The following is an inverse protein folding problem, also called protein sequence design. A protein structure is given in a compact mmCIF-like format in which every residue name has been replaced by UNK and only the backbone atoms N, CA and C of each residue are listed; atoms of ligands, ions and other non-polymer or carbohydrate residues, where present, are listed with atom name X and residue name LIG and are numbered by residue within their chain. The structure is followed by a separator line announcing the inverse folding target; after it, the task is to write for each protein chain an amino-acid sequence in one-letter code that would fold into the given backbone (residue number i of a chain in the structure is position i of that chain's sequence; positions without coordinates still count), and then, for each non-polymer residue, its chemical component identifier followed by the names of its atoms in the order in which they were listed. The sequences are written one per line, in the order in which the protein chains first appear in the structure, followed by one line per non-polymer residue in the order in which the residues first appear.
data_IF_064092646804
#
_entry.id   IF_064092646804
#
_cell.length_a   1.000
_cell.length_b   1.000
_cell.length_c   1.000
_cell.angle_alpha   90.00
_cell.angle_beta   90.00
_cell.angle_gamma   90.00
#
_symmetry.space_group_name_H-M   'P 1'
#
loop_
_entity.id
_entity.type
_entity.pdbx_description
1 polymer ?
#
# COMPACT_ATOMS: atom_id res chain seq x y z
N UNK A 1 -10.71 -21.93 -42.45
CA UNK A 1 -9.72 -23.66 -41.69
C UNK A 1 -8.47 -24.26 -41.86
N UNK A 2 -7.77 -23.69 -42.37
CA UNK A 2 -6.31 -23.40 -42.03
C UNK A 2 -5.73 -22.36 -41.04
N UNK A 3 -6.51 -21.45 -40.48
CA UNK A 3 -6.22 -19.92 -39.58
C UNK A 3 -6.64 -20.94 -38.24
N UNK A 4 -7.43 -21.93 -38.28
CA UNK A 4 -8.24 -22.92 -36.77
C UNK A 4 -7.09 -23.60 -36.92
N UNK A 5 -6.22 -23.77 -37.94
CA UNK A 5 -5.17 -25.23 -37.41
C UNK A 5 -3.72 -24.50 -36.68
N UNK A 6 -3.84 -23.17 -36.43
CA UNK A 6 -2.44 -22.66 -35.81
C UNK A 6 -1.43 -22.08 -37.55
N UNK A 7 -2.15 -22.38 -38.64
CA UNK A 7 -1.41 -21.80 -39.76
C UNK A 7 -1.14 -20.27 -39.66
N UNK A 8 0.10 -19.47 -39.46
CA UNK A 8 0.46 -18.02 -39.84
C UNK A 8 -0.02 -17.37 -41.21
N UNK A 9 0.74 -18.36 -42.18
CA UNK A 9 0.83 -18.11 -43.37
C UNK A 9 0.09 -18.87 -44.82
N UNK A 10 -0.14 -18.91 -45.54
CA UNK A 10 -0.66 -19.92 -46.90
C UNK A 10 0.00 -19.18 -48.13
N UNK A 11 0.90 -20.08 -49.23
CA UNK A 11 0.95 -19.71 -50.48
C UNK A 11 0.55 -20.59 -51.24
N UNK A 12 -0.18 -19.39 -52.23
CA UNK A 12 -0.90 -20.48 -53.25
C UNK A 12 0.34 -20.74 -54.48
N UNK A 13 0.00 -21.70 -55.20
CA UNK A 13 1.05 -22.35 -56.38
C UNK A 13 0.58 -21.53 -57.86
N UNK A 14 1.05 -21.32 -58.21
CA UNK A 14 2.85 -21.00 -58.23
C UNK A 14 3.34 -20.03 -57.66
N UNK A 15 4.00 -20.28 -56.90
CA UNK A 15 4.76 -19.30 -55.74
C UNK A 15 5.91 -18.52 -56.63
N UNK A 16 5.60 -17.22 -56.20
CA UNK A 16 6.31 -16.17 -56.58
C UNK A 16 7.50 -16.62 -55.91
N UNK A 17 8.83 -15.96 -56.15
CA UNK A 17 9.61 -15.77 -54.99
C UNK A 17 9.74 -14.55 -53.80
N UNK A 18 9.44 -13.83 -54.04
CA UNK A 18 9.72 -12.46 -53.65
C UNK A 18 7.99 -12.69 -52.92
N UNK A 19 7.04 -13.57 -53.05
CA UNK A 19 5.75 -13.82 -52.18
C UNK A 19 6.22 -14.61 -50.97
N UNK A 20 7.42 -15.37 -51.48
CA UNK A 20 7.80 -16.31 -50.38
C UNK A 20 8.77 -15.49 -49.61
N UNK A 21 9.68 -14.72 -49.69
CA UNK A 21 10.47 -13.64 -48.93
C UNK A 21 9.70 -12.97 -48.09
N UNK A 22 8.48 -12.27 -48.56
CA UNK A 22 7.78 -11.28 -47.72
C UNK A 22 6.95 -12.13 -47.06
N UNK A 23 6.61 -13.55 -47.18
CA UNK A 23 5.78 -14.09 -46.11
C UNK A 23 6.19 -14.91 -45.36
N UNK A 24 7.69 -14.93 -45.37
CA UNK A 24 9.39 -15.85 -44.62
C UNK A 24 9.38 -14.16 -43.31
N UNK A 25 9.28 -13.07 -43.91
CA UNK A 25 10.01 -11.94 -43.16
C UNK A 25 9.07 -12.07 -42.60
N UNK A 26 7.14 -11.55 -42.59
CA UNK A 26 6.46 -11.68 -42.05
C UNK A 26 6.46 -12.61 -40.79
N UNK A 27 6.73 -14.07 -41.18
CA UNK A 27 6.78 -14.82 -40.04
C UNK A 27 7.68 -14.90 -38.72
N UNK A 28 8.94 -14.20 -39.60
CA UNK A 28 9.76 -13.63 -39.00
C UNK A 28 9.80 -12.59 -37.82
N UNK A 29 9.18 -11.43 -37.96
CA UNK A 29 8.54 -10.51 -37.64
C UNK A 29 7.81 -10.86 -36.56
N UNK A 30 6.82 -11.80 -36.65
CA UNK A 30 5.61 -11.90 -35.89
C UNK A 30 6.37 -12.99 -34.47
N UNK A 31 7.22 -13.88 -35.13
CA UNK A 31 7.82 -14.98 -33.89
C UNK A 31 8.84 -13.52 -33.13
N UNK A 32 9.18 -12.44 -33.52
CA UNK A 32 10.17 -11.97 -33.07
C UNK A 32 9.21 -11.01 -32.01
N UNK A 33 8.32 -10.50 -32.77
CA UNK A 33 7.65 -9.70 -31.93
C UNK A 33 6.75 -10.27 -30.63
N UNK A 34 6.02 -11.78 -30.95
CA UNK A 34 5.78 -13.24 -30.28
C UNK A 34 6.96 -13.11 -28.38
N UNK A 35 8.24 -13.18 -29.19
CA UNK A 35 9.11 -13.15 -28.19
C UNK A 35 9.44 -12.05 -27.51
N UNK A 36 9.47 -11.12 -27.85
CA UNK A 36 9.28 -10.03 -27.71
C UNK A 36 8.42 -9.66 -26.20
N UNK A 37 6.80 -9.29 -26.92
CA UNK A 37 6.38 -9.39 -26.09
C UNK A 37 6.35 -10.23 -24.65
N UNK A 38 6.38 -11.46 -24.71
CA UNK A 38 6.57 -12.33 -24.00
C UNK A 38 7.62 -12.16 -22.56
N UNK A 39 8.52 -11.62 -23.11
CA UNK A 39 9.54 -10.81 -22.43
C UNK A 39 9.44 -9.71 -21.59
N UNK A 40 8.90 -9.18 -22.76
CA UNK A 40 8.11 -7.72 -21.49
C UNK A 40 7.59 -8.12 -20.50
N UNK A 41 6.25 -8.86 -21.05
CA UNK A 41 5.34 -9.08 -19.88
C UNK A 41 5.76 -10.12 -18.49
N UNK A 42 6.98 -10.80 -19.01
CA UNK A 42 8.26 -11.73 -17.44
C UNK A 42 8.37 -10.45 -16.60
N UNK A 43 9.07 -9.73 -17.53
CA UNK A 43 9.54 -8.06 -16.82
C UNK A 43 9.05 -7.53 -16.02
N UNK A 44 7.89 -7.18 -16.79
CA UNK A 44 6.55 -6.71 -16.26
C UNK A 44 6.26 -7.00 -14.48
N UNK A 45 5.92 -8.42 -14.79
CA UNK A 45 5.80 -9.44 -13.80
C UNK A 45 6.75 -9.42 -12.58
N UNK A 46 7.87 -9.98 -12.77
CA UNK A 46 8.97 -9.92 -12.16
C UNK A 46 9.23 -8.31 -11.32
N UNK A 47 9.12 -7.27 -11.72
CA UNK A 47 9.37 -5.86 -11.63
C UNK A 47 7.94 -5.69 -10.27
N UNK A 48 6.86 -5.79 -11.03
CA UNK A 48 5.72 -5.80 -9.93
C UNK A 48 5.75 -6.54 -8.92
N UNK A 49 6.52 -8.50 -9.16
CA UNK A 49 6.53 -9.12 -7.54
C UNK A 49 7.73 -8.74 -6.48
N UNK A 50 8.88 -8.03 -7.39
CA UNK A 50 9.86 -7.08 -6.54
C UNK A 50 9.13 -6.39 -5.71
N UNK A 51 8.48 -5.19 -6.28
CA UNK A 51 7.89 -3.95 -6.18
C UNK A 51 6.88 -4.36 -4.54
N UNK A 52 6.31 -5.64 -5.09
CA UNK A 52 5.34 -6.15 -4.12
C UNK A 52 5.73 -6.54 -2.90
N UNK A 53 7.25 -7.10 -3.12
CA UNK A 53 7.57 -8.03 -1.81
C UNK A 53 7.44 -9.96 -2.04
N UNK A 54 6.48 -9.35 -3.02
CA UNK A 54 6.18 -11.21 -3.55
C UNK A 54 6.68 -12.42 -4.38
N UNK A 55 8.18 -11.61 -4.16
CA UNK A 55 9.50 -12.58 -5.09
C UNK A 55 10.29 -12.95 -4.08
N UNK A 56 11.09 -14.14 -4.03
CA UNK A 56 12.11 -14.27 -2.83
C UNK A 56 13.54 -14.10 -3.61
N UNK A 57 14.71 -13.22 -3.23
CA UNK A 57 15.60 -12.84 -2.96
C UNK A 57 16.63 -13.69 -4.53
N UNK A 58 16.35 -15.45 -4.37
CA UNK A 58 16.91 -16.07 -5.45
C UNK A 58 16.31 -16.30 -6.50
N UNK A 59 14.65 -16.60 -6.45
CA UNK A 59 14.34 -16.65 -7.86
C UNK A 59 14.36 -14.90 -8.54
N UNK A 60 14.11 -13.73 -7.91
CA UNK A 60 14.88 -12.41 -8.07
C UNK A 60 15.79 -12.17 -9.18
N UNK A 61 16.80 -12.99 -8.53
CA UNK A 61 18.54 -12.50 -9.28
C UNK A 61 18.10 -13.52 -10.00
N UNK A 62 17.69 -14.81 -10.30
CA UNK A 62 17.87 -15.65 -11.25
C UNK A 62 16.75 -15.10 -13.18
N UNK A 63 16.02 -14.43 -12.28
CA UNK A 63 15.06 -13.92 -13.08
C UNK A 63 15.67 -12.85 -13.81
N UNK A 64 16.31 -11.35 -13.12
CA UNK A 64 16.69 -10.27 -13.05
C UNK A 64 18.36 -10.30 -13.85
N UNK A 65 18.71 -11.70 -13.99
CA UNK A 65 19.94 -11.65 -15.07
C UNK A 65 19.20 -11.94 -16.22
N UNK A 66 18.03 -12.66 -16.55
CA UNK A 66 17.26 -13.37 -18.06
C UNK A 66 16.75 -12.16 -18.50
N UNK A 67 16.23 -11.09 -17.57
CA UNK A 67 15.65 -10.03 -18.45
C UNK A 67 16.54 -8.84 -18.00
N UNK A 68 17.74 -8.57 -18.02
CA UNK A 68 18.61 -7.54 -18.13
C UNK A 68 18.40 -6.22 -16.56
N UNK A 69 17.83 -6.87 -15.41
CA UNK A 69 17.66 -5.94 -14.29
C UNK A 69 18.85 -6.11 -13.60
N UNK A 70 19.43 -4.70 -13.40
CA UNK A 70 19.96 -4.63 -12.50
C UNK A 70 19.81 -4.35 -10.92
N UNK A 71 20.61 -5.56 -10.44
CA UNK A 71 20.15 -5.60 -8.85
C UNK A 71 21.59 -5.26 -8.07
N UNK A 72 22.06 -4.95 -8.60
CA UNK A 72 23.62 -4.15 -8.04
C UNK A 72 23.89 -2.36 -7.89
N UNK A 73 22.93 -1.89 -7.94
CA UNK A 73 22.97 -0.33 -7.06
C UNK A 73 22.81 -0.41 -5.75
N UNK A 74 23.25 1.15 -5.66
CA UNK A 74 23.90 1.56 -4.19
C UNK A 74 22.54 1.66 -3.41
N UNK A 75 21.51 2.45 -4.32
CA UNK A 75 20.18 2.43 -3.11
C UNK A 75 19.19 2.35 -4.42
N UNK A 76 18.15 2.23 -3.95
CA UNK A 76 16.39 2.06 -4.48
C UNK A 76 15.74 3.09 -4.26
N UNK A 77 14.87 3.30 -5.04
CA UNK A 77 13.79 4.20 -4.55
C UNK A 77 12.58 3.95 -5.37
N UNK A 78 11.11 3.62 -5.10
CA UNK A 78 10.13 4.03 -6.00
C UNK A 78 9.48 5.18 -6.28
N UNK A 79 8.61 5.23 -7.85
CA UNK A 79 8.15 6.43 -7.81
C UNK A 79 7.19 6.03 -8.18
N UNK A 80 6.00 6.23 -7.85
CA UNK A 80 4.19 6.12 -8.59
C UNK A 80 3.49 7.17 -9.02
N UNK A 81 3.01 6.78 -10.54
CA UNK A 81 2.26 7.73 -10.66
C UNK A 81 1.07 7.77 -11.27
N UNK A 82 -0.17 8.29 -11.03
CA UNK A 82 -1.24 8.26 -11.20
C UNK A 82 -1.97 9.39 -12.02
N UNK A 83 -3.17 9.05 -12.90
CA UNK A 83 -3.41 10.10 -13.87
C UNK A 83 -4.44 10.82 -13.49
N UNK A 84 -4.59 12.38 -13.28
CA UNK A 84 -5.80 13.26 -12.87
C UNK A 84 -6.12 13.67 -13.75
N UNK A 85 -7.81 12.92 -14.12
CA UNK A 85 -8.92 13.20 -15.35
C UNK A 85 -8.65 12.43 -16.46
N UNK A 86 -8.65 12.82 -17.58
CA UNK A 86 -8.98 12.55 -18.55
C UNK A 86 -7.40 12.45 -19.41
N UNK A 87 -6.65 13.42 -18.90
CA UNK A 87 -5.09 13.16 -19.67
C UNK A 87 -4.77 11.81 -19.86
N UNK A 88 -3.27 11.85 -20.79
CA UNK A 88 -2.73 10.40 -20.58
C UNK A 88 -1.57 10.81 -20.03
N UNK A 89 -1.23 9.77 -19.44
CA UNK A 89 0.56 9.54 -18.85
C UNK A 89 1.80 9.60 -19.48
N UNK A 90 1.29 9.71 -21.14
CA UNK A 90 2.26 8.71 -22.61
C UNK A 90 3.22 9.48 -22.44
N UNK A 91 2.84 10.99 -22.59
CA UNK A 91 3.93 12.11 -22.79
C UNK A 91 5.14 12.59 -21.37
N UNK A 92 3.82 12.29 -20.24
CA UNK A 92 4.92 11.97 -18.85
C UNK A 92 5.73 11.34 -18.88
N UNK A 93 5.29 10.01 -18.78
CA UNK A 93 6.16 8.78 -19.16
C UNK A 93 7.60 8.93 -20.08
N UNK A 94 7.36 9.19 -21.23
CA UNK A 94 8.49 9.14 -22.45
C UNK A 94 9.53 10.45 -21.66
N UNK A 95 8.52 11.28 -20.84
CA UNK A 95 10.17 12.30 -20.40
C UNK A 95 10.38 11.83 -19.18
N UNK A 96 9.64 11.32 -18.29
CA UNK A 96 10.57 10.56 -17.06
C UNK A 96 11.42 9.45 -17.41
N UNK A 97 11.37 8.47 -18.88
CA UNK A 97 11.94 7.92 -18.90
C UNK A 97 13.80 8.51 -19.25
N UNK A 98 13.57 9.37 -20.62
CA UNK A 98 14.24 10.37 -21.19
C UNK A 98 15.18 10.95 -19.84
N UNK A 99 14.51 11.92 -18.81
CA UNK A 99 15.34 12.87 -17.87
C UNK A 99 16.19 11.80 -17.23
N UNK A 100 14.96 10.97 -16.14
CA UNK A 100 15.86 9.85 -15.29
C UNK A 100 16.80 8.64 -15.92
N UNK A 101 16.69 8.06 -16.79
CA UNK A 101 17.77 7.48 -17.35
C UNK A 101 19.19 8.32 -17.34
N UNK A 102 19.03 9.36 -17.88
CA UNK A 102 20.38 10.07 -17.16
C UNK A 102 21.33 9.70 -16.27
N UNK A 103 20.63 9.92 -14.97
CA UNK A 103 21.34 9.33 -13.52
C UNK A 103 20.97 8.67 -13.19
N UNK A 104 19.82 7.80 -13.48
CA UNK A 104 19.88 6.41 -12.57
C UNK A 104 19.14 5.19 -13.63
N UNK A 105 19.11 4.12 -12.99
CA UNK A 105 18.50 2.98 -13.99
C UNK A 105 16.89 2.51 -13.60
N UNK A 106 16.42 2.73 -14.48
CA UNK A 106 14.88 3.20 -14.25
C UNK A 106 14.34 1.74 -14.62
N UNK A 107 13.47 1.04 -13.97
CA UNK A 107 12.66 0.19 -14.59
C UNK A 107 11.29 0.75 -13.74
N UNK A 108 10.34 0.57 -15.26
CA UNK A 108 8.82 1.08 -15.11
C UNK A 108 8.00 0.26 -15.55
N UNK A 109 6.79 0.16 -14.74
CA UNK A 109 5.84 -1.18 -15.07
C UNK A 109 4.56 -0.66 -14.73
N UNK A 110 3.02 -1.26 -15.20
CA UNK A 110 2.21 -1.03 -14.89
C UNK A 110 1.46 -2.18 -13.33
N UNK A 111 1.24 -1.48 -12.56
CA UNK A 111 0.41 -2.32 -11.05
C UNK A 111 -0.75 -2.59 -11.86
N UNK A 112 -1.20 -3.52 -10.98
CA UNK A 112 -2.79 -3.96 -10.67
C UNK A 112 -3.86 -3.09 -10.66
N UNK A 113 -3.46 -2.00 -10.20
CA UNK A 113 -4.26 -0.30 -9.78
C UNK A 113 -4.33 0.14 -11.39
N UNK A 114 -3.69 0.17 -12.18
CA UNK A 114 -3.31 0.88 -13.09
C UNK A 114 -2.43 2.20 -13.11
N UNK A 115 -1.95 2.20 -11.54
CA UNK A 115 -0.74 2.88 -11.51
C UNK A 115 0.88 2.84 -12.30
N UNK A 116 1.13 3.76 -12.81
CA UNK A 116 2.65 3.50 -13.27
C UNK A 116 3.59 3.61 -11.99
N UNK A 117 4.28 2.43 -12.16
CA UNK A 117 5.12 2.51 -11.47
C UNK A 117 7.07 2.37 -11.67
N UNK A 118 7.89 2.93 -11.40
CA UNK A 118 8.93 3.29 -11.57
C UNK A 118 9.81 3.08 -10.43
N UNK A 119 11.01 1.84 -10.57
CA UNK A 119 12.08 0.84 -9.84
C UNK A 119 13.28 2.10 -10.12
N UNK A 120 13.92 3.07 -9.18
CA UNK A 120 15.09 4.05 -9.56
C UNK A 120 16.09 3.00 -8.98
N UNK A 121 17.48 2.68 -9.85
CA UNK A 121 18.34 2.46 -9.06
C UNK A 121 19.58 3.34 -9.07
N UNK A 122 20.60 3.97 -8.30
CA UNK A 122 21.24 4.95 -7.83
C UNK A 122 21.77 5.67 -6.95
N UNK A 123 22.53 6.47 -7.16
CA UNK A 123 23.07 6.99 -6.03
C UNK A 123 22.30 8.50 -5.78
N UNK A 124 22.51 8.86 -4.61
CA UNK A 124 21.85 10.49 -4.40
C UNK A 124 20.45 10.19 -4.56
N UNK A 125 19.54 9.17 -4.22
CA UNK A 125 18.26 8.79 -4.56
C UNK A 125 17.36 9.43 -3.24
N UNK A 126 17.93 10.95 -3.06
CA UNK A 126 17.05 11.31 -1.95
C UNK A 126 15.59 12.17 -2.73
N UNK A 127 14.70 11.89 -1.64
CA UNK A 127 13.37 12.95 -2.29
C UNK A 127 13.60 13.90 -2.80
N UNK A 128 14.22 15.40 -2.83
CA UNK A 128 14.38 16.32 -3.17
C UNK A 128 14.69 16.13 -4.68
N UNK A 129 16.22 15.23 -4.66
CA UNK A 129 16.36 15.25 -6.03
C UNK A 129 15.77 14.46 -6.69
N UNK A 130 14.68 13.32 -6.73
CA UNK A 130 14.01 12.67 -7.65
C UNK A 130 13.49 13.57 -7.59
N UNK A 131 12.73 14.38 -6.66
CA UNK A 131 11.49 15.05 -7.10
C UNK A 131 11.90 16.62 -7.88
N UNK A 132 12.80 17.30 -8.50
CA UNK A 132 13.15 18.24 -8.75
C UNK A 132 12.99 17.45 -10.28
N UNK A 133 13.97 16.36 -10.32
CA UNK A 133 13.74 15.53 -11.56
C UNK A 133 12.31 15.43 -12.25
N UNK A 134 11.65 14.61 -11.24
CA UNK A 134 10.08 14.30 -12.06
C UNK A 134 9.39 15.93 -12.38
N UNK A 135 9.67 16.85 -11.04
CA UNK A 135 9.22 17.95 -11.51
C UNK A 135 9.11 19.16 -12.78
N UNK A 136 10.51 18.34 -13.12
CA UNK A 136 11.09 18.72 -14.56
C UNK A 136 10.23 17.83 -15.70
N UNK A 137 10.83 16.46 -15.53
CA UNK A 137 9.34 16.07 -16.39
C UNK A 137 8.12 16.57 -16.90
N UNK A 138 7.21 16.62 -15.53
CA UNK A 138 5.94 17.41 -15.68
C UNK A 138 5.55 18.28 -16.07
N UNK A 139 7.11 19.33 -16.16
CA UNK A 139 6.96 20.60 -16.89
C UNK A 139 6.97 20.67 -17.95
N UNK A 140 7.97 19.63 -18.50
CA UNK A 140 8.48 19.39 -20.21
C UNK A 140 7.12 18.52 -20.80
N UNK A 141 6.78 18.11 -20.51
CA UNK A 141 5.25 17.02 -20.63
C UNK A 141 3.69 17.64 -20.73
N UNK A 142 3.68 19.09 -20.13
CA UNK A 142 2.86 19.93 -20.07
C UNK A 142 1.63 19.15 -19.26
N UNK A 143 2.56 17.90 -18.40
CA UNK A 143 1.29 17.34 -17.47
C UNK A 143 1.36 17.67 -15.87
N UNK A 144 1.90 18.38 -15.29
CA UNK A 144 2.05 19.03 -14.10
C UNK A 144 0.08 18.97 -13.80
N UNK A 145 -0.71 19.49 -14.19
CA UNK A 145 -2.02 19.22 -13.62
C UNK A 145 -2.68 17.94 -13.87
N UNK A 146 -2.05 17.11 -14.89
CA UNK A 146 -2.39 15.97 -15.45
C UNK A 146 -2.23 14.57 -14.77
N UNK A 147 -1.05 14.58 -14.18
CA UNK A 147 -0.47 13.50 -13.27
C UNK A 147 -0.14 13.77 -11.78
N UNK A 148 -0.11 13.06 -10.54
CA UNK A 148 0.31 12.85 -9.73
C UNK A 148 1.35 11.82 -9.25
N UNK A 149 2.16 11.99 -8.91
CA UNK A 149 3.34 11.60 -8.56
C UNK A 149 3.48 11.51 -7.31
N UNK A 150 3.35 10.32 -6.37
CA UNK A 150 4.45 9.68 -5.38
C UNK A 150 6.44 9.02 -5.52
N UNK A 151 7.10 9.36 -4.34
CA UNK A 151 8.40 9.43 -3.85
C UNK A 151 8.30 8.99 -2.84
N UNK A 152 8.34 7.33 -3.15
CA UNK A 152 8.86 6.32 -1.96
C UNK A 152 10.21 6.84 -1.09
N UNK A 153 10.36 6.11 0.23
CA UNK A 153 12.07 6.21 0.62
C UNK A 153 12.75 5.38 -0.20
N UNK A 154 13.87 5.97 -0.35
CA UNK A 154 15.35 5.00 -0.51
C UNK A 154 15.84 4.30 0.20
N UNK A 155 15.38 3.03 -0.41
CA UNK A 155 16.18 1.84 0.10
C UNK A 155 17.59 1.52 -0.18
N UNK A 156 18.22 0.60 0.27
CA UNK A 156 19.99 0.15 0.26
C UNK A 156 19.65 -1.39 0.15
N UNK A 157 18.94 -1.99 0.33
CA UNK A 157 18.38 -3.54 -0.01
C UNK A 157 17.62 -3.84 -1.07
N UNK A 158 17.48 -4.92 -1.77
CA UNK A 158 16.58 -5.00 -2.71
C UNK A 158 15.62 -6.01 -2.04
N UNK A 159 15.46 -6.93 -1.26
CA UNK A 159 14.65 -7.22 0.03
C UNK A 159 13.84 -5.82 0.50
N UNK A 160 14.15 -4.54 0.18
CA UNK A 160 13.55 -3.72 1.44
C UNK A 160 12.90 -3.05 -0.17
N UNK A 161 12.78 -3.09 -0.89
CA UNK A 161 12.38 -2.42 -2.28
C UNK A 161 10.15 -1.89 -2.11
N UNK A 162 10.34 -2.84 -1.73
CA UNK A 162 8.55 -2.84 -1.03
C UNK A 162 8.32 -1.85 -0.07
N UNK A 163 9.18 -1.70 0.83
CA UNK A 163 8.80 -0.87 1.55
C UNK A 163 8.54 0.40 0.95
N UNK A 164 10.00 1.22 0.00
CA UNK A 164 9.60 2.15 -1.00
C UNK A 164 8.21 2.34 -1.71
N UNK A 165 7.77 1.26 -2.59
CA UNK A 165 6.39 0.78 -2.92
C UNK A 165 5.50 0.83 -2.38
N UNK A 166 5.49 0.84 -0.81
CA UNK A 166 3.70 0.76 -0.41
C UNK A 166 3.52 2.11 0.69
N UNK A 167 5.21 2.72 0.57
CA UNK A 167 5.24 4.02 0.87
C UNK A 167 4.95 5.48 0.16
N UNK A 168 5.06 5.06 -1.27
CA UNK A 168 5.03 6.05 -2.27
C UNK A 168 3.29 5.08 -2.59
N UNK A 169 2.48 4.12 -2.57
CA UNK A 169 1.50 3.87 -2.64
C UNK A 169 0.38 4.17 -1.89
N UNK A 170 0.98 4.44 -0.91
CA UNK A 170 -0.11 5.00 0.23
C UNK A 170 0.44 6.41 0.41
N UNK A 171 1.27 7.42 0.23
CA UNK A 171 0.89 8.59 -0.70
C UNK A 171 0.35 9.06 -1.44
N UNK A 172 0.18 8.11 -2.57
CA UNK A 172 -0.69 8.44 -3.31
C UNK A 172 -2.72 8.16 -3.58
N UNK A 173 -2.51 7.14 -2.39
CA UNK A 173 -3.55 6.86 -1.72
C UNK A 173 -4.18 7.69 -1.12
N UNK A 174 -3.61 7.96 -0.13
CA UNK A 174 -3.86 9.51 1.13
C UNK A 174 -4.19 10.47 0.87
N UNK A 175 -3.09 11.29 -0.27
CA UNK A 175 -3.22 12.62 -0.88
C UNK A 175 -4.00 12.58 -1.78
N UNK A 176 -5.11 11.92 -2.22
CA UNK A 176 -6.16 12.50 -3.31
C UNK A 176 -6.57 13.74 -3.56
N UNK A 177 -6.54 14.52 -2.56
CA UNK A 177 -7.21 15.60 -2.49
C UNK A 177 -6.14 17.23 -2.38
N UNK A 178 -4.90 16.29 -2.39
CA UNK A 178 -3.68 17.23 -2.82
C UNK A 178 -3.71 18.21 -3.97
N UNK A 179 -3.30 19.68 -4.18
CA UNK A 179 -3.15 20.47 -5.15
C UNK A 179 -1.25 19.97 -5.88
N UNK A 180 -0.94 19.49 -4.96
CA UNK A 180 0.85 19.16 -5.74
C UNK A 180 1.11 18.50 -6.65
N UNK A 181 1.36 18.78 -7.91
CA UNK A 181 1.24 17.39 -8.63
C UNK A 181 2.80 16.16 -8.06
N UNK A 182 3.52 16.51 -6.98
CA UNK A 182 4.21 15.62 -6.95
C UNK A 182 4.11 15.82 -5.23
N UNK A 183 4.15 14.87 -4.67
CA UNK A 183 3.70 14.55 -3.43
C UNK A 183 5.09 13.35 -2.47
N UNK A 184 5.25 14.14 -1.48
CA UNK A 184 6.67 13.42 -0.83
C UNK A 184 5.70 13.40 0.43
N UNK A 185 6.42 11.91 0.88
CA UNK A 185 6.05 11.57 2.18
C UNK A 185 6.79 12.44 3.27
N UNK A 186 6.77 12.99 4.08
CA UNK A 186 7.35 13.38 5.56
C UNK A 186 8.02 12.43 5.61
N UNK A 187 9.55 13.15 5.97
CA UNK A 187 11.10 12.26 6.37
C UNK A 187 10.20 11.58 8.38
N UNK A 188 9.55 12.19 8.97
CA UNK A 188 9.81 11.99 10.29
C UNK A 188 8.56 10.00 9.89
N UNK A 189 8.46 9.46 8.93
CA UNK A 189 7.72 7.98 8.92
C UNK A 189 8.22 7.51 7.85
N UNK A 190 9.27 7.35 7.82
CA UNK A 190 10.60 6.51 6.56
C UNK A 190 9.95 4.76 6.96
N UNK A 191 9.19 4.26 7.67
CA UNK A 191 8.49 3.04 7.81
C UNK A 191 6.89 2.60 7.45
N UNK A 192 6.54 4.07 8.00
CA UNK A 192 5.03 3.89 7.86
C UNK A 192 4.78 3.84 9.34
N UNK A 193 5.82 3.32 10.47
CA UNK A 193 5.63 2.54 11.55
C UNK A 193 4.42 3.62 12.48
N UNK A 194 4.89 4.87 12.10
CA UNK A 194 4.11 5.68 13.14
C UNK A 194 2.53 5.83 12.43
N UNK A 195 2.32 5.85 11.37
CA UNK A 195 1.11 5.82 10.59
C UNK A 195 0.41 4.47 11.14
N UNK A 196 1.11 3.05 10.84
CA UNK A 196 0.14 2.07 11.25
C UNK A 196 -0.25 1.86 12.89
N UNK A 197 0.65 2.69 13.35
CA UNK A 197 0.35 2.62 14.60
C UNK A 197 -0.56 3.61 15.66
N UNK A 198 -0.61 4.84 14.23
CA UNK A 198 -1.90 5.75 14.61
C UNK A 198 -3.31 4.98 14.39
N UNK A 199 -3.21 4.48 13.58
CA UNK A 199 -4.59 3.73 12.52
C UNK A 199 -4.61 2.52 13.33
N UNK A 200 -3.81 1.85 14.05
CA UNK A 200 -4.56 1.07 15.17
C UNK A 200 -5.23 1.29 16.67
N UNK A 201 -4.52 2.55 17.16
CA UNK A 201 -5.00 3.16 18.06
C UNK A 201 -6.69 3.87 17.64
N UNK A 202 -6.86 4.34 16.44
CA UNK A 202 -8.20 4.57 16.20
C UNK A 202 -9.17 3.57 15.65
N UNK A 203 -8.67 2.16 15.15
CA UNK A 203 -9.69 1.09 14.85
C UNK A 203 -9.70 0.57 16.19
N UNK A 204 -8.78 0.59 17.01
CA UNK A 204 -9.46 0.19 18.83
C UNK A 204 -10.60 1.02 19.40
N UNK A 205 -10.42 2.30 19.28
CA UNK A 205 -11.33 3.52 19.29
C UNK A 205 -12.78 3.12 18.88
N UNK A 206 -12.53 2.77 17.44
CA UNK A 206 -13.77 2.68 16.44
C UNK A 206 -14.63 1.30 16.81
N UNK A 207 -13.83 0.37 17.13
CA UNK A 207 -14.90 -0.79 17.80
C UNK A 207 -14.96 -0.76 19.36
N UNK A 208 -14.81 0.44 19.75
CA UNK A 208 -15.00 0.35 21.88
C UNK A 208 -16.82 0.50 21.63
N UNK A 209 -17.88 -0.09 22.23
CA UNK A 209 -19.26 -0.50 22.26
C UNK A 209 -19.33 0.83 23.16
N UNK A 210 -18.62 1.08 24.36
CA UNK A 210 -18.89 2.07 25.52
C UNK A 210 -18.75 3.46 25.04
N UNK A 211 -19.68 4.67 24.59
CA UNK A 211 -19.26 5.66 24.07
C UNK A 211 -18.85 6.40 25.02
N UNK A 212 -18.67 6.59 26.56
CA UNK A 212 -17.49 7.27 27.42
C UNK A 212 -16.35 6.98 27.67
N UNK A 213 -15.79 5.51 27.05
CA UNK A 213 -14.27 5.17 26.78
C UNK A 213 -13.73 5.82 25.88
N UNK A 214 -14.67 5.59 24.47
CA UNK A 214 -14.07 5.94 23.79
C UNK A 214 -14.27 7.85 23.46
N UNK A 215 -15.38 8.59 24.26
CA UNK A 215 -14.90 9.74 23.91
C UNK A 215 -13.93 10.25 24.93
N UNK A 216 -13.52 9.42 26.12
CA UNK A 216 -11.70 9.58 26.82
C UNK A 216 -10.88 9.33 26.08
N UNK A 217 -10.90 7.83 25.10
CA UNK A 217 -9.75 7.68 23.91
C UNK A 217 -9.66 9.00 23.44
N UNK A 218 -11.10 9.34 22.66
CA UNK A 218 -10.68 10.55 21.32
C UNK A 218 -9.85 11.49 21.73
N UNK A 219 -10.09 12.27 23.37
CA UNK A 219 -9.64 13.28 23.74
C UNK A 219 -8.28 12.84 24.26
N UNK A 220 -7.98 11.60 24.29
CA UNK A 220 -6.43 11.36 24.84
C UNK A 220 -5.13 11.26 24.01
N UNK A 221 -6.01 11.17 22.71
CA UNK A 221 -5.59 10.68 21.24
C UNK A 221 -5.31 12.05 20.48
N UNK A 222 -5.79 13.33 21.17
CA UNK A 222 -5.88 14.58 20.52
C UNK A 222 -4.90 15.24 21.25
N UNK A 223 -4.51 14.70 22.76
CA UNK A 223 -3.42 16.08 23.73
C UNK A 223 -2.47 14.80 22.98
N UNK A 224 -2.52 14.03 22.66
CA UNK A 224 -1.21 13.08 22.48
C UNK A 224 -0.07 13.58 20.96
N UNK A 225 -1.32 13.59 20.33
CA UNK A 225 -1.17 14.10 19.22
C UNK A 225 -0.35 15.26 19.16
N UNK A 226 -1.07 16.41 19.50
CA UNK A 226 -1.06 18.32 19.99
C UNK A 226 0.53 18.22 20.45
N UNK A 227 0.54 17.46 21.38
CA UNK A 227 2.40 17.15 22.60
C UNK A 227 3.09 17.05 21.84
N UNK A 228 2.95 15.82 20.73
CA UNK A 228 3.94 15.41 19.83
C UNK A 228 4.35 16.43 18.41
N UNK A 229 4.15 17.01 17.69
CA UNK A 229 3.98 18.10 16.82
C UNK A 229 2.69 18.69 17.09
N UNK A 230 1.94 18.92 17.10
CA UNK A 230 0.34 19.71 17.43
C UNK A 230 0.56 21.17 17.81
N UNK A 231 1.96 21.49 18.55
CA UNK A 231 1.79 22.92 18.79
C UNK A 231 2.29 23.51 17.64
N UNK A 232 3.49 23.00 17.33
CA UNK A 232 4.20 23.46 16.20
C UNK A 232 4.28 23.58 14.43
N UNK A 233 3.29 21.85 14.47
CA UNK A 233 2.59 22.42 13.27
C UNK A 233 0.77 21.33 13.12
N UNK A 234 0.28 22.07 13.54
CA UNK A 234 -1.28 21.05 13.73
C UNK A 234 -1.91 20.79 12.59
N UNK A 235 -1.58 21.16 11.73
CA UNK A 235 -1.99 20.59 10.41
C UNK A 235 -1.54 19.41 9.77
N UNK A 236 -0.20 19.28 10.23
CA UNK A 236 0.86 18.13 9.86
C UNK A 236 -0.27 16.94 10.65
N UNK A 237 -0.19 17.22 12.11
CA UNK A 237 -0.85 16.29 13.09
C UNK A 237 -2.54 15.82 12.55
N UNK A 238 -3.07 16.89 12.22
CA UNK A 238 -4.33 16.36 11.91
C UNK A 238 -4.28 15.93 10.50
N UNK A 239 -3.38 16.25 9.57
CA UNK A 239 -3.57 15.18 8.32
C UNK A 239 -2.62 13.73 8.92
N UNK A 240 -2.32 13.47 9.75
CA UNK A 240 -1.91 12.25 10.32
C UNK A 240 -3.28 11.35 10.60
N UNK A 241 -3.48 12.23 11.48
CA UNK A 241 -5.24 11.69 11.91
C UNK A 241 -6.19 11.45 10.94
N UNK A 242 -5.60 12.24 10.40
CA UNK A 242 -6.91 12.05 8.80
C UNK A 242 -6.55 10.69 7.92
N UNK A 243 -4.94 10.72 7.52
CA UNK A 243 -4.65 9.43 7.84
C UNK A 243 -4.80 7.88 8.09
N UNK A 244 -4.24 8.24 9.38
CA UNK A 244 -5.05 7.20 10.28
C UNK A 244 -6.67 6.79 9.95
N UNK A 245 -7.32 7.31 10.52
CA UNK A 245 -8.77 7.19 10.06
C UNK A 245 -9.26 6.60 8.58
N UNK A 246 -8.31 7.32 7.29
CA UNK A 246 -8.51 6.58 6.22
C UNK A 246 -8.41 4.96 6.13
N UNK A 247 -6.79 4.84 6.90
CA UNK A 247 -6.33 4.04 6.62
C UNK A 247 -7.27 2.59 7.10
N UNK A 248 -7.82 2.78 8.54
CA UNK A 248 -8.66 1.80 8.94
C UNK A 248 -10.44 1.89 7.98
N UNK A 249 -10.72 2.50 7.84
CA UNK A 249 -11.73 2.60 6.93
C UNK A 249 -11.29 1.59 5.57
N UNK A 250 -10.23 1.87 4.82
CA UNK A 250 -9.84 1.31 4.08
C UNK A 250 -9.48 -0.19 3.85
N UNK A 251 -8.63 -0.76 4.88
CA UNK A 251 -8.56 -1.66 5.34
C UNK A 251 -9.81 -2.89 5.86
N UNK A 252 -10.45 -2.35 6.42
CA UNK A 252 -11.68 -3.22 7.07
C UNK A 252 -12.57 -2.85 6.15
N UNK A 253 -12.95 -1.75 4.98
CA UNK A 253 -14.29 -1.97 3.37
C UNK A 253 -13.33 -1.76 2.77
N UNK A 254 -12.13 -2.40 2.12
CA UNK A 254 -11.80 -2.33 0.82
C UNK A 254 -12.33 -2.25 -0.31
N UNK A 255 -13.92 -3.03 -0.25
CA UNK A 255 -14.73 -2.92 -1.87
C UNK A 255 -15.72 -1.56 -1.49
N UNK A 256 -15.41 -0.43 -0.63
CA UNK A 256 -15.72 0.77 -0.64
C UNK A 256 -15.53 1.95 -1.15
N UNK A 257 -15.96 2.26 -2.53
CA UNK A 257 -14.98 3.07 -3.45
C UNK A 257 -15.14 5.05 -3.06
N UNK A 258 -16.23 5.10 -1.99
CA UNK A 258 -16.59 6.68 -1.74
C UNK A 258 -16.08 6.76 -0.21
N UNK A 259 -15.11 6.33 0.73
CA UNK A 259 -14.85 6.50 2.02
C UNK A 259 -13.88 7.87 2.07
N UNK A 260 -12.97 8.30 1.09
CA UNK A 260 -12.52 9.45 1.05
C UNK A 260 -12.71 10.70 0.87
N UNK A 261 -14.36 10.81 0.60
CA UNK A 261 -15.37 12.01 0.35
C UNK A 261 -15.94 12.38 1.55
N UNK A 262 -16.42 11.25 2.40
CA UNK A 262 -16.78 11.39 3.61
C UNK A 262 -15.99 12.02 4.54
N UNK A 263 -14.74 11.61 4.83
CA UNK A 263 -13.74 12.12 5.43
C UNK A 263 -12.94 13.32 5.00
N UNK A 264 -13.16 14.15 5.26
CA UNK A 264 -13.32 15.76 4.75
C UNK A 264 -12.19 16.82 6.11
N UNK A 265 -10.56 16.45 5.48
CA UNK A 265 -9.88 17.63 7.08
C UNK A 265 -10.30 18.64 7.52
N UNK A 266 -11.10 19.05 8.37
CA UNK A 266 -11.45 20.26 8.98
C UNK A 266 -10.84 21.58 8.09
N UNK A 267 -11.66 22.36 8.03
CA UNK A 267 -10.83 23.97 7.39
C UNK A 267 -10.52 24.36 8.12
N UNK A 268 -8.89 24.09 8.27
CA UNK A 268 -8.06 24.80 9.12
C UNK A 268 -7.09 26.12 8.56
N UNK A 269 -7.69 27.09 9.32
CA UNK A 269 -6.60 28.34 8.22
C UNK A 269 -5.51 28.96 9.08
N UNK A 270 -4.16 28.72 8.47
CA UNK A 270 -3.10 28.90 8.82
C UNK A 270 -3.06 30.34 9.39
N UNK A 271 -3.78 31.17 9.25
CA UNK A 271 -4.09 32.67 9.81
C UNK A 271 -4.50 32.75 11.14
N UNK A 272 -4.74 32.10 11.44
CA UNK A 272 -5.45 31.93 13.07
C UNK A 272 -4.63 31.51 13.50
N UNK A 273 -4.20 32.09 15.18
CA UNK A 273 -3.28 31.03 15.98
C UNK A 273 -4.55 30.49 16.83
N UNK A 274 -4.32 29.26 16.93
CA UNK A 274 -5.32 28.01 17.15
C UNK A 274 -4.57 27.55 17.86
N UNK A 275 -5.31 27.56 19.55
CA UNK A 275 -5.16 27.44 20.38
C UNK A 275 -5.17 24.94 20.62
N UNK A 276 -5.00 24.65 22.22
CA UNK A 276 -5.09 23.54 21.82
C UNK A 276 -6.37 22.75 22.19
N UNK A 277 -7.68 23.66 22.31
CA UNK A 277 -8.58 23.16 22.65
C UNK A 277 -9.31 23.06 21.22
N UNK A 278 -8.99 24.55 20.29
CA UNK A 278 -9.41 24.57 19.00
C UNK A 278 -8.72 22.94 18.24
N UNK A 279 -7.35 22.87 18.63
CA UNK A 279 -7.01 20.99 17.90
C UNK A 279 -7.92 20.26 18.23
N UNK A 280 -7.82 19.98 19.53
CA UNK A 280 -8.24 18.72 20.33
C UNK A 280 -10.35 18.64 19.50
N UNK A 281 -10.64 20.16 19.62
CA UNK A 281 -11.49 20.11 18.59
C UNK A 281 -12.04 19.36 17.55
N UNK A 282 -10.67 19.69 16.82
CA UNK A 282 -10.60 19.24 15.15
C UNK A 282 -10.43 17.31 15.28
N UNK A 283 -9.80 17.18 16.16
CA UNK A 283 -9.22 15.80 16.02
C UNK A 283 -10.43 15.21 16.74
N UNK A 284 -11.03 15.44 17.67
CA UNK A 284 -11.94 14.87 18.00
C UNK A 284 -13.59 15.10 17.47
N UNK A 285 -13.36 15.76 16.27
CA UNK A 285 -14.57 16.13 15.64
C UNK A 285 -14.34 14.91 14.08
N UNK A 286 -13.26 14.71 13.71
CA UNK A 286 -12.87 14.22 12.49
C UNK A 286 -12.28 12.47 12.96
N UNK A 287 -12.56 12.04 14.59
CA UNK A 287 -12.19 10.83 14.95
C UNK A 287 -14.05 10.13 15.27
N UNK A 288 -14.85 10.97 15.23
CA UNK A 288 -16.52 10.80 15.18
C UNK A 288 -17.28 10.99 14.08
N UNK A 289 -16.55 11.53 13.10
CA UNK A 289 -17.05 11.46 12.13
C UNK A 289 -16.06 10.35 10.99
N UNK A 290 -15.10 9.94 11.37
CA UNK A 290 -14.48 8.75 10.64
C UNK A 290 -15.54 7.47 11.43
N UNK A 291 -15.56 7.72 12.65
CA UNK A 291 -16.47 6.64 13.26
C UNK A 291 -17.82 6.37 13.05
N UNK A 292 -18.56 7.37 12.27
CA UNK A 292 -19.72 7.43 11.81
C UNK A 292 -19.49 6.74 10.39
N UNK A 293 -18.45 7.12 9.69
CA UNK A 293 -18.65 5.94 8.50
C UNK A 293 -18.28 4.48 8.28
N UNK A 294 -17.72 4.10 9.63
CA UNK A 294 -17.16 3.48 10.04
C UNK A 294 -18.56 2.14 10.21
N UNK A 295 -19.15 2.74 11.15
CA UNK A 295 -20.66 2.21 10.98
C UNK A 295 -21.34 2.18 10.71
N UNK A 296 -21.58 3.00 9.05
CA UNK A 296 -22.52 3.05 8.37
C UNK A 296 -21.95 1.49 7.49
N UNK A 297 -20.59 1.61 7.15
CA UNK A 297 -19.85 0.91 6.28
C UNK A 297 -20.54 -0.60 6.52
N UNK A 298 -20.19 -1.11 8.03
CA UNK A 298 -20.56 -1.97 8.64
C UNK A 298 -21.63 -2.69 8.44
N UNK A 299 -22.53 -1.53 9.28
CA UNK A 299 -24.08 -1.30 8.76
C UNK A 299 -24.67 -2.25 7.21
N UNK A 300 -24.11 -1.55 6.49
CA UNK A 300 -23.97 -1.86 4.57
C UNK A 300 -23.68 -4.02 5.06
N UNK A 301 -23.06 -4.55 5.89
CA UNK A 301 -22.96 -5.49 5.79
C UNK A 301 -23.63 -6.56 6.52
N UNK A 302 -23.80 -7.82 5.76
CA UNK A 302 -24.97 -8.78 6.76
C UNK A 302 -24.74 -9.21 7.96
N UNK A 303 -25.64 -9.13 8.95
CA UNK A 303 -25.60 -9.40 10.52
C UNK A 303 -24.63 -10.30 10.95
N UNK A 304 -24.18 -10.94 10.23
CA UNK A 304 -23.24 -12.85 10.28
C UNK A 304 -21.77 -11.85 10.23
N UNK A 305 -21.57 -11.25 8.81
CA UNK A 305 -20.68 -10.91 8.87
C UNK A 305 -20.31 -9.82 10.06
N UNK A 306 -20.98 -8.52 10.24
CA UNK A 306 -20.93 -7.67 11.62
C UNK A 306 -20.39 -8.47 12.39
N UNK A 307 -20.50 -9.59 13.00
CA UNK A 307 -20.58 -10.69 14.26
C UNK A 307 -19.46 -11.04 13.78
N UNK A 308 -19.20 -11.50 12.82
CA UNK A 308 -17.89 -12.16 13.12
C UNK A 308 -16.69 -11.34 12.56
N UNK A 309 -16.68 -9.89 12.24
CA UNK A 309 -15.69 -9.07 12.46
C UNK A 309 -15.80 -8.59 13.68
N UNK A 310 -16.50 -8.44 14.54
CA UNK A 310 -16.28 -8.05 15.84
C UNK A 310 -15.73 -9.03 16.73
N UNK A 311 -16.63 -10.70 16.46
CA UNK A 311 -15.55 -11.80 17.17
C UNK A 311 -13.74 -11.67 17.13
N UNK A 312 -13.66 -11.32 15.85
CA UNK A 312 -12.52 -11.59 15.18
C UNK A 312 -11.46 -10.47 15.88
N UNK A 313 -11.94 -8.74 16.09
CA UNK A 313 -11.74 -8.19 17.17
C UNK A 313 -11.49 -8.05 18.70
N UNK A 314 -12.52 -8.61 19.21
CA UNK A 314 -12.72 -9.20 20.45
C UNK A 314 -11.97 -10.52 20.77
N UNK A 315 -11.78 -11.52 20.18
CA UNK A 315 -10.66 -12.64 20.25
C UNK A 315 -8.83 -12.21 20.08
N UNK A 316 -8.72 -11.57 19.49
CA UNK A 316 -7.91 -10.73 19.34
C UNK A 316 -7.07 -10.28 20.27
N UNK A 317 -8.02 -9.12 20.63
CA UNK A 317 -7.49 -8.11 21.77
C UNK A 317 -7.47 -9.41 23.11
N UNK A 318 -8.08 -10.26 23.57
CA UNK A 318 -8.23 -11.25 24.78
C UNK A 318 -7.61 -11.90 24.11
N UNK A 319 -6.49 -12.26 23.39
CA UNK A 319 -5.23 -13.49 23.03
C UNK A 319 -6.05 -14.83 22.86
N UNK A 320 -7.13 -14.71 21.97
CA UNK A 320 -7.82 -16.13 22.34
C UNK A 320 -7.13 -16.59 20.58
N UNK A 321 -7.29 -18.17 20.73
CA UNK A 321 -6.80 -18.94 19.55
C UNK A 321 -8.38 -19.19 19.17
N UNK A 322 -8.54 -18.62 17.91
CA UNK A 322 -9.61 -18.66 17.30
C UNK A 322 -9.51 -19.11 15.87
N UNK A 323 -10.92 -19.56 15.11
CA UNK A 323 -10.81 -19.99 13.99
C UNK A 323 -12.14 -19.40 13.47
N UNK A 324 -12.63 -19.66 11.68
CA UNK A 324 -13.45 -19.80 11.63
C UNK A 324 -14.83 -20.90 11.82
N UNK A 325 -14.00 -22.05 12.11
CA UNK A 325 -15.01 -23.11 12.49
C UNK A 325 -15.09 -22.77 13.83
N UNK A 326 -14.46 -22.37 14.88
CA UNK A 326 -14.67 -22.14 15.84
C UNK A 326 -16.58 -21.42 16.48
N UNK A 327 -15.68 -20.46 15.29
CA UNK A 327 -17.10 -19.64 15.24
C UNK A 327 -18.30 -19.66 14.73
N UNK A 328 -18.53 -20.70 13.30
CA UNK A 328 -19.36 -21.00 12.68
C UNK A 328 -19.88 -22.20 14.11
N UNK A 329 -18.87 -23.37 14.52
CA UNK A 329 -19.52 -23.82 15.72
C UNK A 329 -20.42 -23.15 16.53
N UNK A 330 -20.19 -22.00 17.10
CA UNK A 330 -21.10 -21.51 17.91
C UNK A 330 -22.25 -20.72 17.66
N UNK A 331 -22.20 -20.49 16.63
CA UNK A 331 -23.59 -20.03 15.73
C UNK A 331 -24.32 -20.95 14.62
N UNK A 332 -24.24 -22.33 14.47
CA UNK A 332 -24.97 -23.23 13.89
C UNK A 332 -24.60 -22.88 12.67
N UNK A 333 -23.32 -22.75 11.93
CA UNK A 333 -23.24 -22.49 10.81
C UNK A 333 -22.54 -23.52 9.79
N UNK A 334 -22.45 -23.31 8.43
CA UNK A 334 -21.09 -23.99 7.60
C UNK A 334 -19.84 -23.28 7.06
N UNK A 335 -18.89 -23.53 7.95
CA UNK A 335 -18.10 -22.31 7.64
C UNK A 335 -17.68 -22.58 6.29
N UNK A 336 -18.16 -23.39 5.32
CA UNK A 336 -17.67 -22.92 3.70
C UNK A 336 -18.43 -22.01 3.43
N UNK A 337 -19.72 -21.86 3.86
CA UNK A 337 -20.32 -20.57 3.36
C UNK A 337 -20.43 -19.19 4.18
N UNK A 338 -19.83 -19.08 4.84
CA UNK A 338 -19.58 -17.83 6.15
C UNK A 338 -18.31 -17.75 5.53
N UNK A 339 -17.71 -18.85 4.92
CA UNK A 339 -16.11 -18.16 4.42
C UNK A 339 -16.28 -17.65 2.62
N UNK A 340 -17.61 -17.60 2.56
CA UNK A 340 -17.43 -17.28 0.57
C UNK A 340 -18.14 -15.91 1.21
N UNK A 341 -19.17 -15.93 2.14
CA UNK A 341 -20.14 -14.98 2.40
C UNK A 341 -18.67 -13.63 3.02
N UNK A 342 -18.21 -14.11 3.44
CA UNK A 342 -17.32 -13.38 4.73
C UNK A 342 -16.28 -12.59 3.31
N UNK A 343 -15.43 -13.18 2.41
CA UNK A 343 -15.16 -12.76 1.33
C UNK A 343 -15.72 -12.36 0.80
N UNK A 344 -17.00 -12.26 0.15
CA UNK A 344 -17.77 -11.74 -1.10
C UNK A 344 -18.24 -10.20 -0.04
N UNK A 345 -17.94 -10.11 0.74
CA UNK A 345 -18.70 -8.45 1.58
C UNK A 345 -17.49 -7.88 1.78
N UNK A 346 -16.40 -8.37 2.56
CA UNK A 346 -15.23 -7.60 3.24
C UNK A 346 -14.00 -7.76 1.79
N UNK A 347 -14.24 -8.42 0.92
CA UNK A 347 -13.16 -8.81 0.12
C UNK A 347 -11.71 -9.37 -0.01
N UNK A 348 -11.93 -10.24 1.75
CA UNK A 348 -10.61 -10.74 2.07
C UNK A 348 -10.83 -12.14 2.63
N UNK A 349 -10.73 -13.29 2.56
CA UNK A 349 -10.39 -14.33 3.63
C UNK A 349 -10.63 -14.01 4.96
N UNK A 350 -11.44 -14.79 5.75
CA UNK A 350 -11.59 -14.85 6.90
C UNK A 350 -10.06 -15.22 7.61
N UNK A 351 -9.50 -16.16 7.56
CA UNK A 351 -8.43 -16.31 7.82
C UNK A 351 -7.04 -15.75 7.75
N UNK A 352 -7.17 -14.84 6.71
CA UNK A 352 -6.05 -13.58 6.08
C UNK A 352 -6.30 -12.37 7.10
N UNK A 353 -7.97 -12.20 7.10
CA UNK A 353 -8.25 -11.00 8.04
C UNK A 353 -7.79 -11.32 9.66
N UNK A 354 -8.28 -12.69 9.75
CA UNK A 354 -8.16 -12.76 11.20
C UNK A 354 -6.15 -12.30 11.09
N UNK A 355 -5.25 -12.63 10.58
CA UNK A 355 -4.26 -13.02 10.61
C UNK A 355 -3.73 -11.18 10.41
N UNK A 356 -3.78 -10.44 9.66
CA UNK A 356 -4.51 -9.01 9.53
C UNK A 356 -4.31 -8.48 11.10
N UNK A 357 -5.17 -9.08 11.54
CA UNK A 357 -5.99 -8.50 12.87
C UNK A 357 -4.47 -8.65 14.07
N UNK A 358 -4.44 -9.73 14.58
CA UNK A 358 -3.53 -10.43 15.26
C UNK A 358 -1.75 -9.38 14.38
N UNK A 359 -1.69 -9.84 13.54
CA UNK A 359 -0.41 -8.27 12.92
C UNK A 359 -0.49 -6.74 13.40
N UNK A 360 -1.73 -6.08 13.79
CA UNK A 360 -1.88 -5.36 13.50
C UNK A 360 -1.62 -4.95 15.31
N UNK A 361 -2.93 -6.18 15.86
CA UNK A 361 -2.66 -5.82 17.39
C UNK A 361 -0.83 -5.76 17.71
N UNK A 362 -0.04 -6.80 17.58
CA UNK A 362 1.16 -7.20 17.92
C UNK A 362 1.96 -6.05 17.67
N UNK A 363 1.74 -4.96 16.98
CA UNK A 363 2.10 -3.56 16.80
C UNK A 363 2.22 -2.47 17.97
N UNK A 364 1.18 -2.60 18.16
CA UNK A 364 0.76 -1.62 19.88
C UNK A 364 1.72 -2.67 20.80
N UNK A 365 1.74 -3.71 20.79
CA UNK A 365 2.78 -4.56 21.90
C UNK A 365 3.77 -4.19 21.75
N UNK A 366 4.29 -4.02 20.81
CA UNK A 366 5.84 -4.22 20.38
C UNK A 366 6.10 -2.63 20.67
N UNK A 367 5.29 -2.12 21.01
CA UNK A 367 6.24 -0.36 21.10
C UNK A 367 6.91 -0.88 23.08
N UNK A 368 6.59 -1.47 23.71
CA UNK A 368 6.95 -2.39 25.18
C UNK A 368 8.27 -2.63 24.60
N UNK A 369 9.61 -2.08 24.94
CA UNK A 369 10.92 -2.71 24.64
C UNK A 369 11.30 -4.12 25.31
N UNK A 370 10.59 -4.03 26.63
CA UNK A 370 10.72 -4.84 27.80
C UNK A 370 10.35 -6.70 27.29
N UNK A 371 8.80 -6.44 26.19
CA UNK A 371 8.38 -7.83 25.89
C UNK A 371 9.33 -8.32 24.70
N UNK A 372 9.64 -9.94 24.91
CA UNK A 372 9.92 -10.71 24.41
C UNK A 372 8.71 -10.84 23.31
N UNK A 373 9.68 -10.95 22.20
CA UNK A 373 8.84 -11.52 20.55
C UNK A 373 8.15 -12.64 21.12
N UNK A 374 8.42 -13.62 21.50
CA UNK A 374 7.76 -14.73 21.78
C UNK A 374 6.54 -15.08 22.47
N UNK A 375 6.81 -13.63 23.66
CA UNK A 375 5.38 -13.76 24.25
C UNK A 375 4.54 -12.39 23.53
N UNK A 376 4.77 -11.75 22.76
CA UNK A 376 4.12 -10.82 21.31
C UNK A 376 2.97 -11.67 20.71
N UNK A 377 3.90 -12.86 20.42
CA UNK A 377 3.15 -13.87 19.43
C UNK A 377 2.03 -14.86 19.84
N UNK A 378 2.75 -14.89 21.02
CA UNK A 378 1.41 -16.30 22.02
C UNK A 378 0.36 -15.09 22.48
N UNK A 379 0.31 -13.94 22.61
CA UNK A 379 -0.85 -13.50 23.18
C UNK A 379 -1.66 -12.55 22.23
N UNK A 380 -1.38 -12.42 20.70
CA UNK A 380 -1.94 -12.08 19.72
C UNK A 380 -2.22 -13.43 18.80
N UNK A 381 -1.95 -14.55 19.71
CA UNK A 381 -3.07 -15.90 19.32
C UNK A 381 -1.99 -16.26 18.02
N UNK A 382 -0.61 -16.43 17.74
CA UNK A 382 0.25 -17.10 16.90
C UNK A 382 0.68 -18.71 17.73
N UNK A 383 0.83 -19.76 17.40
CA UNK A 383 1.26 -21.06 17.18
C UNK A 383 2.22 -21.21 17.37
N UNK A 384 3.04 -20.09 16.82
CA UNK A 384 4.51 -20.09 17.04
C UNK A 384 5.12 -18.99 16.79
N UNK A 385 6.47 -18.46 18.06
CA UNK A 385 7.04 -17.76 17.67
C UNK A 385 7.38 -17.27 15.81
N UNK A 386 8.06 -18.08 15.21
CA UNK A 386 8.61 -18.29 14.28
C UNK A 386 7.43 -18.29 12.87
N UNK A 387 6.47 -18.29 13.35
CA UNK A 387 5.66 -18.30 12.19
C UNK A 387 4.79 -17.15 12.11
N UNK A 388 4.81 -16.43 13.40
CA UNK A 388 4.36 -14.82 13.89
C UNK A 388 5.52 -13.86 12.99
N UNK A 389 6.98 -14.03 13.26
CA UNK A 389 7.74 -13.40 12.48
C UNK A 389 8.14 -13.60 10.89
N UNK A 390 8.04 -14.57 10.35
CA UNK A 390 7.36 -14.87 8.73
C UNK A 390 6.27 -13.65 8.68
N UNK A 391 5.12 -13.97 9.10
CA UNK A 391 3.36 -13.80 9.08
C UNK A 391 3.98 -11.87 8.60
N UNK A 392 4.17 -11.47 10.30
CA UNK A 392 5.08 -10.29 9.96
C UNK A 392 5.95 -9.45 9.20
N UNK A 393 6.58 -9.79 8.88
CA UNK A 393 7.85 -10.02 7.92
C UNK A 393 7.11 -9.63 6.64
N UNK A 394 6.01 -10.78 6.43
CA UNK A 394 5.26 -10.96 4.85
C UNK A 394 4.43 -9.79 4.10
N UNK A 395 3.99 -9.38 5.94
CA UNK A 395 2.61 -8.13 6.21
C UNK A 395 3.23 -7.04 6.07
N UNK A 396 4.55 -6.60 6.57
CA UNK A 396 5.16 -5.29 7.37
C UNK A 396 6.47 -5.06 6.42
N UNK A 397 7.28 -6.05 5.79
CA UNK A 397 8.22 -6.30 4.55
C UNK A 397 9.26 -6.48 5.92
N UNK A 398 9.41 -6.37 7.17
CA UNK A 398 10.73 -6.14 7.77
C UNK A 398 10.06 -7.17 9.17
N UNK A 399 11.57 -7.61 10.07
CA UNK A 399 10.86 -8.44 11.41
C UNK A 399 10.42 -7.25 12.42
N UNK A 400 9.84 -8.02 13.33
CA UNK A 400 9.38 -7.33 14.39
C UNK A 400 10.08 -6.45 15.06
N UNK A 401 11.36 -7.78 15.13
CA UNK A 401 12.43 -6.86 15.98
C UNK A 401 12.59 -5.60 15.68
N UNK A 402 13.37 -5.59 14.38
CA UNK A 402 13.64 -4.47 13.71
C UNK A 402 12.21 -3.45 13.25
N UNK A 403 11.19 -3.57 13.62
CA UNK A 403 10.00 -2.43 13.58
C UNK A 403 10.16 -2.13 14.85
N UNK A 404 10.30 -2.71 15.88
CA UNK A 404 10.57 -2.16 17.16
C UNK A 404 11.59 -1.24 17.47
N UNK A 405 12.65 -1.55 17.12
CA UNK A 405 14.03 -0.42 16.60
C UNK A 405 13.53 0.84 15.92
N UNK A 406 12.53 0.56 15.17
CA UNK A 406 12.13 2.22 14.09
C UNK A 406 10.67 2.82 15.31
N UNK A 407 10.13 1.78 15.64
CA UNK A 407 9.48 2.61 16.94
C UNK A 407 10.20 3.81 17.91
N UNK A 408 11.24 2.92 18.44
CA UNK A 408 12.31 3.79 19.30
C UNK A 408 13.18 5.00 19.01
N UNK A 409 13.50 5.17 17.51
CA UNK A 409 14.26 6.00 16.95
C UNK A 409 13.45 7.21 16.74
N UNK A 410 12.10 7.16 16.34
CA UNK A 410 10.91 8.79 16.40
C UNK A 410 10.41 9.17 17.38
N UNK A 411 10.40 8.32 18.74
CA UNK A 411 10.45 8.92 19.98
C UNK A 411 11.51 9.44 20.60
N UNK A 412 12.66 9.75 20.18
CA UNK A 412 14.57 10.46 20.73
C UNK A 412 14.70 11.59 19.78
#
# INVERSE_FOLDING_TARGET
RAIQLGVENYLLKPVADVEMEQTIQKALDNIYNRRKNSRDLLRENTLNRWASGSIGSEELSERAAVLGINLYQPEYCVVCAVRRGKSSLAAFRASCLELLAQKYEVNGFWDEKGRWVMILGGRDLSRENVSAEISHAAQESNAVDAVRVAIGTSVKETDLLHMSYLNACDTIDMNDLSDSPVLLKEETDTLGIDADLLAEEVRILYYLPDQSIRDTGYRHLATKLYQQDGKDAPLKSLSRLHKGCLRVLMSEFPAQENLREVLRVPSWTPEKQHSESDFARAAEEMLVTGRQAFMKCLAELSPIVQVALRYVHDSVMEGAGISIKDFCAKNGMNPAYLGHLFKKETGTFFNDYLMQCRINQSIILLRNPNRKIKDIAEEVGFASASYYVKCFRENKGISPSRYRMGLHMNEG
#
